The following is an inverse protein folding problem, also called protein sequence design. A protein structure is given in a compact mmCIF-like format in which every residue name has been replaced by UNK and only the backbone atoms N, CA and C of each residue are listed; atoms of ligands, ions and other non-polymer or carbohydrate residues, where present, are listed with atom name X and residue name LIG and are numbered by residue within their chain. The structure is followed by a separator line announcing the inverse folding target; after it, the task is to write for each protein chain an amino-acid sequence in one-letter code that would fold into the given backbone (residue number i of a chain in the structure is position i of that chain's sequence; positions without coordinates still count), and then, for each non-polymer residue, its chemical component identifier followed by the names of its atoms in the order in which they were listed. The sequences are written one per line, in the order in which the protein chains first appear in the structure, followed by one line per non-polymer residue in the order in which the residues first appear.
data_IF_353258227568
#
_entry.id   IF_353258227568
#
_cell.length_a   1.000
_cell.length_b   1.000
_cell.length_c   1.000
_cell.angle_alpha   90.00
_cell.angle_beta   90.00
_cell.angle_gamma   90.00
#
_symmetry.space_group_name_H-M   'P 1'
#
loop_
_entity.id
_entity.type
_entity.pdbx_description
1 polymer ?
#
# COMPACT_ATOMS: atom_id res chain seq x y z
N UNK A 1 -14.78 -2.76 -14.35
CA UNK A 1 -13.86 -1.97 -15.57
C UNK A 1 -12.52 -2.22 -15.44
N UNK A 2 -12.04 -2.85 -16.68
CA UNK A 2 -10.41 -2.77 -16.10
C UNK A 2 -9.78 -2.35 -17.57
N UNK A 3 -8.34 -1.73 -17.76
CA UNK A 3 -7.79 -1.60 -19.17
C UNK A 3 -7.50 -2.97 -19.76
N UNK A 4 -7.03 -2.86 -20.67
CA UNK A 4 -6.66 -4.46 -21.75
C UNK A 4 -5.94 -3.84 -23.14
N UNK A 5 -4.72 -4.63 -23.40
CA UNK A 5 -4.35 -3.95 -24.53
C UNK A 5 -4.83 -5.03 -25.58
N UNK A 6 -5.46 -4.78 -27.02
CA UNK A 6 -5.43 -5.45 -27.79
C UNK A 6 -5.02 -5.36 -29.09
N UNK A 7 -4.24 -6.30 -29.10
CA UNK A 7 -3.40 -6.50 -30.17
C UNK A 7 -4.12 -6.42 -32.05
N UNK A 8 -3.63 -5.73 -33.00
CA UNK A 8 -4.66 -5.96 -34.00
C UNK A 8 -3.82 -6.33 -34.90
N UNK A 9 -4.86 -6.83 -36.30
CA UNK A 9 -3.97 -8.01 -37.21
C UNK A 9 -2.68 -6.75 -38.51
N UNK A 10 -2.72 -5.20 -38.21
CA UNK A 10 -1.99 -4.70 -38.44
C UNK A 10 -0.77 -4.38 -37.19
N UNK A 11 -0.30 -5.62 -36.38
CA UNK A 11 0.76 -5.15 -35.70
C UNK A 11 0.60 -4.21 -34.20
N UNK A 12 -0.18 -3.00 -34.48
CA UNK A 12 -0.58 -2.35 -33.94
C UNK A 12 -1.25 -2.70 -32.27
N UNK A 13 -0.89 -2.23 -31.43
CA UNK A 13 -1.70 -2.74 -29.98
C UNK A 13 -3.03 -1.48 -29.56
N UNK A 14 -4.39 -1.58 -29.34
CA UNK A 14 -5.18 -1.14 -29.08
C UNK A 14 -5.11 -0.86 -27.69
N UNK A 15 -5.42 0.61 -26.89
CA UNK A 15 -5.14 0.13 -25.18
C UNK A 15 -6.86 0.87 -25.24
N UNK A 16 -7.99 0.23 -24.03
CA UNK A 16 -9.01 0.09 -24.04
C UNK A 16 -9.68 -0.07 -22.92
N UNK A 17 -10.51 0.55 -22.36
CA UNK A 17 -11.34 0.26 -21.06
C UNK A 17 -12.59 -0.58 -21.38
N UNK A 18 -12.52 -1.37 -20.53
CA UNK A 18 -13.94 -2.79 -20.60
C UNK A 18 -14.61 -2.60 -19.66
N UNK A 19 -15.56 -2.39 -19.42
CA UNK A 19 -16.79 -2.68 -19.10
C UNK A 19 -17.71 -4.32 -18.71
N UNK A 20 -17.28 -5.06 -18.00
CA UNK A 20 -18.42 -6.40 -17.83
C UNK A 20 -19.28 -6.65 -16.67
N UNK A 21 -19.60 -6.02 -15.79
CA UNK A 21 -20.56 -5.68 -14.84
C UNK A 21 -21.99 -6.18 -15.54
N UNK A 22 -22.49 -5.87 -16.91
CA UNK A 22 -23.65 -6.21 -17.12
C UNK A 22 -23.22 -7.92 -18.05
N UNK A 23 -22.51 -8.46 -17.83
CA UNK A 23 -22.32 -10.20 -17.95
C UNK A 23 -21.51 -9.66 -19.76
N UNK A 24 -21.32 -9.21 -19.99
CA UNK A 24 -21.28 -8.52 -21.52
C UNK A 24 -19.67 -7.72 -21.76
N UNK A 25 -19.22 -7.98 -22.90
CA UNK A 25 -17.99 -6.94 -23.01
C UNK A 25 -18.05 -5.69 -23.95
N UNK A 26 -18.35 -4.70 -22.96
CA UNK A 26 -18.64 -3.22 -23.27
C UNK A 26 -17.27 -2.56 -23.78
N UNK A 27 -17.07 -2.02 -24.45
CA UNK A 27 -16.04 -0.81 -24.36
C UNK A 27 -16.33 0.46 -23.72
N UNK A 28 -15.57 1.19 -22.50
CA UNK A 28 -16.19 2.26 -22.35
C UNK A 28 -15.71 3.28 -22.83
N UNK A 29 -14.41 3.57 -22.78
CA UNK A 29 -13.27 4.64 -23.65
C UNK A 29 -12.16 3.90 -24.25
N UNK A 30 -11.74 4.67 -25.16
CA UNK A 30 -10.50 3.95 -25.69
C UNK A 30 -9.06 4.95 -25.45
N UNK A 31 -8.07 4.36 -25.31
CA UNK A 31 -7.00 5.70 -24.99
C UNK A 31 -6.04 6.05 -26.33
N UNK A 32 -6.35 4.87 -27.23
CA UNK A 32 -5.87 5.07 -28.27
C UNK A 32 -4.91 4.10 -29.00
N UNK A 33 -4.22 4.07 -29.75
CA UNK A 33 -3.30 2.93 -30.61
C UNK A 33 -1.88 3.15 -30.39
N UNK A 34 -0.98 2.36 -29.89
CA UNK A 34 0.30 2.27 -29.55
C UNK A 34 1.28 1.22 -31.10
N UNK A 35 2.17 1.74 -31.17
CA UNK A 35 3.12 0.93 -32.29
C UNK A 35 3.81 -0.46 -31.47
N UNK A 36 4.11 0.32 -30.38
CA UNK A 36 5.88 -0.48 -29.48
C UNK A 36 4.88 -0.61 -28.57
N UNK A 37 5.27 -1.58 -27.30
CA UNK A 37 4.98 -2.12 -26.22
C UNK A 37 5.13 -0.81 -25.08
N UNK A 38 6.52 -0.64 -25.13
CA UNK A 38 6.55 0.75 -24.10
C UNK A 38 5.64 2.10 -24.43
N UNK A 39 4.82 2.01 -25.64
CA UNK A 39 3.96 3.24 -26.00
C UNK A 39 2.63 2.47 -25.57
N UNK A 40 2.05 1.51 -25.50
CA UNK A 40 0.97 0.48 -24.60
C UNK A 40 1.19 0.63 -23.69
N UNK A 41 2.11 0.52 -23.01
CA UNK A 41 2.72 0.46 -21.29
C UNK A 41 1.84 2.05 -21.15
N UNK A 42 2.64 2.78 -21.70
CA UNK A 42 2.18 4.27 -21.37
C UNK A 42 0.96 4.66 -21.22
N UNK A 43 -0.30 3.98 -22.80
CA UNK A 43 -1.31 4.17 -22.36
C UNK A 43 -1.97 3.53 -21.44
N UNK A 44 -1.83 2.38 -21.24
CA UNK A 44 -2.63 1.52 -20.47
C UNK A 44 -2.19 1.76 -18.75
N UNK A 45 -1.09 2.33 -18.53
CA UNK A 45 -0.61 3.37 -16.96
C UNK A 45 -1.88 4.16 -17.68
N UNK A 46 -1.75 4.82 -18.33
CA UNK A 46 -2.90 6.17 -18.54
C UNK A 46 -4.59 5.46 -18.24
N UNK A 47 -4.78 4.68 -18.92
CA UNK A 47 -6.13 3.82 -18.80
C UNK A 47 -6.80 3.25 -17.44
N UNK A 48 -5.73 2.84 -16.24
CA UNK A 48 -5.58 2.11 -15.03
C UNK A 48 -5.75 3.63 -14.42
N UNK A 49 -4.89 4.15 -13.79
CA UNK A 49 -5.49 5.97 -13.74
C UNK A 49 -6.82 6.38 -13.27
N UNK A 50 -7.11 6.24 -14.82
CA UNK A 50 -8.18 6.67 -15.30
C UNK A 50 -9.49 5.59 -14.73
N UNK A 51 -9.41 4.35 -14.60
CA UNK A 51 -10.15 3.11 -14.05
C UNK A 51 -10.36 3.71 -12.48
N UNK A 52 -9.25 3.91 -11.93
CA UNK A 52 -9.27 4.40 -10.44
C UNK A 52 -9.80 5.65 -10.51
N UNK A 53 -10.19 6.57 -11.01
CA UNK A 53 -10.95 7.95 -10.68
C UNK A 53 -12.04 7.71 -11.25
N UNK A 54 -12.37 6.64 -11.97
CA UNK A 54 -13.65 6.70 -12.73
C UNK A 54 -14.98 5.89 -12.02
N UNK A 55 -16.21 6.89 -11.71
CA UNK A 55 -17.36 6.09 -10.71
C UNK A 55 -17.23 6.06 -9.79
N UNK A 56 -15.75 6.66 -9.20
CA UNK A 56 -15.43 6.88 -7.38
C UNK A 56 -15.51 5.13 -6.89
N UNK A 57 -14.97 4.66 -7.55
CA UNK A 57 -14.37 3.65 -6.96
C UNK A 57 -13.34 3.49 -5.68
N UNK A 58 -13.95 3.12 -4.80
CA UNK A 58 -12.37 3.28 -3.94
C UNK A 58 -11.56 2.16 -4.15
N UNK A 59 -10.43 2.14 -4.33
CA UNK A 59 -9.38 1.79 -4.31
C UNK A 59 -8.93 1.07 -2.55
N UNK A 60 -9.47 0.07 -1.95
CA UNK A 60 -9.07 -0.82 -0.96
C UNK A 60 -7.68 -0.85 -0.75
N UNK A 61 -6.30 -0.62 -0.25
CA UNK A 61 -5.32 -0.86 -0.69
C UNK A 61 -5.02 -1.90 1.07
N UNK A 62 -4.91 -3.04 0.40
CA UNK A 62 -4.43 -4.13 1.44
C UNK A 62 -3.41 -4.67 1.49
N UNK A 63 -2.65 -3.62 0.62
CA UNK A 63 -0.68 -3.99 0.62
C UNK A 63 -0.38 -3.31 2.00
N UNK A 64 -1.22 -2.68 2.71
CA UNK A 64 -0.92 -1.18 3.71
C UNK A 64 0.46 -1.47 4.22
N UNK A 65 0.76 -0.90 2.80
CA UNK A 65 2.61 -0.35 2.69
C UNK A 65 2.97 0.89 3.51
N UNK A 66 2.19 1.99 3.82
CA UNK A 66 2.44 2.80 4.49
C UNK A 66 1.90 2.46 5.79
N UNK A 67 1.29 1.90 6.40
CA UNK A 67 1.15 1.78 7.90
C UNK A 67 2.36 0.54 8.03
N UNK A 68 2.88 0.00 7.58
CA UNK A 68 3.88 -1.04 7.92
C UNK A 68 5.36 -0.32 7.71
N UNK A 69 5.41 1.01 6.78
CA UNK A 69 6.68 1.80 6.69
C UNK A 69 6.43 2.74 8.03
N UNK A 70 5.18 3.31 8.59
CA UNK A 70 4.77 4.10 9.66
C UNK A 70 5.11 3.59 11.07
N UNK A 71 4.59 2.18 10.97
CA UNK A 71 5.19 1.62 12.39
C UNK A 71 6.47 1.01 12.66
N UNK A 72 7.50 0.73 11.60
CA UNK A 72 9.01 0.57 11.35
C UNK A 72 9.75 2.21 11.91
N UNK A 73 9.30 3.41 11.13
CA UNK A 73 9.56 4.47 11.33
C UNK A 73 9.55 4.79 13.15
N UNK A 74 7.79 4.19 13.31
CA UNK A 74 7.70 4.55 15.17
C UNK A 74 8.81 3.58 16.09
N UNK A 75 9.16 2.36 15.77
CA UNK A 75 9.48 1.58 16.47
C UNK A 75 11.46 2.51 16.36
N UNK A 76 11.67 2.52 15.31
CA UNK A 76 13.31 2.85 15.27
C UNK A 76 13.42 4.24 15.66
N UNK A 77 12.65 5.18 15.84
CA UNK A 77 12.34 6.11 16.59
C UNK A 77 12.58 5.71 18.41
N UNK A 78 11.65 4.93 18.69
CA UNK A 78 11.79 4.17 20.59
C UNK A 78 13.36 3.63 20.61
N UNK A 79 13.18 3.08 19.65
CA UNK A 79 15.02 2.16 19.81
C UNK A 79 16.21 3.41 19.88
N UNK A 80 16.00 4.19 19.22
CA UNK A 80 17.47 5.27 19.11
C UNK A 80 16.84 6.05 20.11
N UNK A 81 15.83 6.53 20.58
CA UNK A 81 16.27 7.14 21.80
C UNK A 81 16.01 6.47 22.92
N UNK A 82 16.37 5.08 23.12
CA UNK A 82 16.88 4.07 24.27
C UNK A 82 18.31 4.89 24.76
N UNK A 83 18.34 5.32 25.91
CA UNK A 83 19.83 5.91 26.25
C UNK A 83 20.34 4.88 27.23
N UNK A 84 19.93 4.17 27.82
CA UNK A 84 20.13 3.16 28.75
C UNK A 84 18.95 1.85 29.12
N UNK A 85 19.42 0.69 28.90
CA UNK A 85 18.67 -0.45 29.87
C UNK A 85 18.99 -0.69 31.06
N UNK A 86 18.49 -0.70 32.07
CA UNK A 86 19.12 -0.75 33.17
C UNK A 86 18.29 -2.14 33.99
N UNK A 87 19.15 -3.45 34.30
CA UNK A 87 18.11 -4.55 35.20
C UNK A 87 18.30 -4.19 36.52
N UNK A 88 17.40 -3.39 36.88
CA UNK A 88 16.67 -3.02 37.93
C UNK A 88 15.51 -3.49 38.43
N UNK A 89 14.47 -4.14 38.01
CA UNK A 89 13.62 -4.59 38.00
C UNK A 89 13.16 -5.03 38.74
N UNK A 90 13.97 -6.03 39.32
CA UNK A 90 13.58 -7.20 40.48
C UNK A 90 14.06 -5.95 42.01
N UNK A 91 14.66 -4.61 41.83
CA UNK A 91 15.00 -3.87 43.10
C UNK A 91 13.75 -2.98 42.96
N UNK A 92 13.16 -2.75 41.58
CA UNK A 92 12.49 -1.55 41.64
C UNK A 92 10.79 -2.35 42.61
N UNK A 93 10.68 -3.42 42.15
CA UNK A 93 9.83 -4.47 42.82
C UNK A 93 10.18 -4.52 44.35
N UNK A 94 11.03 -5.11 44.81
CA UNK A 94 11.66 -5.68 45.89
C UNK A 94 11.62 -4.36 46.87
N UNK A 95 12.33 -3.26 46.32
CA UNK A 95 12.59 -1.91 47.34
C UNK A 95 11.21 -1.79 47.75
N UNK A 96 10.11 -1.61 47.19
CA UNK A 96 8.89 -1.04 47.82
C UNK A 96 8.49 -2.26 48.76
N UNK A 97 8.81 -3.78 48.53
CA UNK A 97 8.23 -4.61 50.11
C UNK A 97 9.26 -4.14 51.03
N UNK A 98 11.11 -4.34 50.85
CA UNK A 98 11.65 -4.51 52.36
C UNK A 98 11.36 -3.08 52.65
N UNK A 99 10.79 -1.67 51.97
CA UNK A 99 10.42 -0.93 52.81
C UNK A 99 9.38 -0.84 53.78
N UNK A 100 8.08 -1.45 52.80
CA UNK A 100 6.98 -1.31 53.97
C UNK A 100 7.21 -2.11 55.01
N UNK A 101 7.98 -3.23 55.05
CA UNK A 101 8.50 -4.03 55.92
C UNK A 101 9.74 -3.58 57.10
N UNK A 102 10.16 -2.28 57.04
CA UNK A 102 11.14 -1.90 57.64
C UNK A 102 12.76 -1.39 57.68
N UNK A 103 13.28 -2.27 56.60
CA UNK A 103 14.49 -2.52 56.05
C UNK A 103 14.53 -0.89 55.41
N UNK A 104 14.29 0.24 55.13
CA UNK A 104 14.32 1.38 55.02
C UNK A 104 15.40 2.14 55.78
N UNK A 105 15.73 2.01 57.07
CA UNK A 105 16.17 2.27 58.22
C UNK A 105 18.11 2.42 58.27
#
# INVERSE_FOLDING_TARGET
MFPRKKRNRTGTISVVVVDKSRGGFKEVKSFGVAKTEAEADRLYAKAAEWVRKYGGQQEIDFAQSSIIQQEFLESERVLNNISAVVLNGPQQILNQVYDSIGFDR
#
